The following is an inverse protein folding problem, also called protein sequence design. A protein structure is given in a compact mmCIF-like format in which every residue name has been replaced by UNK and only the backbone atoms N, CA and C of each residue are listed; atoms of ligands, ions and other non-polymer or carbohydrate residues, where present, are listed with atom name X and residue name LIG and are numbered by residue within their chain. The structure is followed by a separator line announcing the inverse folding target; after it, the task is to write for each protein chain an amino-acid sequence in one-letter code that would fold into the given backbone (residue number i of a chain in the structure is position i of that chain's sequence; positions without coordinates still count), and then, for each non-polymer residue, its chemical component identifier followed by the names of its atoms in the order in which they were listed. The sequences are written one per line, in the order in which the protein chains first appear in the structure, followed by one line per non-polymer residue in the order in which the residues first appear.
data_IF_994451894425
#
_entry.id   IF_994451894425
#
_cell.length_a   1.000
_cell.length_b   1.000
_cell.length_c   1.000
_cell.angle_alpha   90.00
_cell.angle_beta   90.00
_cell.angle_gamma   90.00
#
_symmetry.space_group_name_H-M   'P 1'
#
loop_
_entity.id
_entity.type
_entity.pdbx_description
1 polymer ?
#
# COMPACT_ATOMS: atom_id res chain seq x y z
N UNK A 1 -8.99 10.25 -8.80
CA UNK A 1 -9.91 8.55 -9.03
C UNK A 1 -8.11 7.84 -9.41
N UNK A 2 -7.77 8.70 -10.30
CA UNK A 2 -6.53 7.90 -11.25
C UNK A 2 -5.25 8.13 -10.38
N UNK A 3 -5.24 8.48 -9.23
CA UNK A 3 -4.08 8.73 -8.11
C UNK A 3 -4.46 7.34 -7.81
N UNK A 4 -5.60 7.35 -6.97
CA UNK A 4 -5.37 6.57 -6.26
C UNK A 4 -5.41 4.82 -7.06
N UNK A 5 -6.06 4.87 -8.30
CA UNK A 5 -5.43 3.87 -9.48
C UNK A 5 -3.81 3.88 -9.29
N UNK A 6 -2.91 4.60 -9.19
CA UNK A 6 -1.71 4.46 -9.51
C UNK A 6 -1.09 4.24 -8.39
N UNK A 7 -1.29 4.65 -7.08
CA UNK A 7 -1.29 4.18 -5.45
C UNK A 7 -1.48 3.04 -5.35
N UNK A 8 -2.64 2.35 -6.14
CA UNK A 8 -3.27 0.85 -5.64
C UNK A 8 -1.75 0.42 -6.14
N UNK A 9 -1.46 0.54 -7.53
CA UNK A 9 -0.63 -0.29 -8.60
C UNK A 9 -1.21 -0.75 -9.83
N UNK A 10 -2.25 -0.23 -9.83
CA UNK A 10 -3.15 -0.92 -11.03
C UNK A 10 -2.53 -0.52 -12.72
N UNK A 11 -1.79 0.47 -12.42
CA UNK A 11 -0.73 1.02 -13.80
C UNK A 11 0.54 0.59 -13.43
N UNK A 12 1.17 0.23 -12.51
CA UNK A 12 2.90 -0.41 -12.57
C UNK A 12 3.29 -0.92 -13.71
N UNK A 13 2.50 -1.31 -14.57
CA UNK A 13 3.07 -2.27 -15.82
C UNK A 13 3.37 -0.87 -17.14
N UNK A 14 2.66 0.00 -16.82
CA UNK A 14 2.01 1.29 -17.91
C UNK A 14 3.36 2.06 -18.03
N UNK A 15 4.22 2.45 -16.87
CA UNK A 15 5.55 3.88 -16.78
C UNK A 15 6.37 3.03 -16.02
N UNK A 16 7.47 3.33 -16.04
CA UNK A 16 8.92 3.26 -15.28
C UNK A 16 8.74 3.01 -14.04
N UNK A 17 7.86 3.86 -13.30
CA UNK A 17 7.53 3.46 -11.23
C UNK A 17 5.87 4.72 -11.02
N UNK A 18 5.65 4.63 -10.32
CA UNK A 18 4.37 4.93 -9.80
C UNK A 18 4.62 6.55 -9.56
N UNK A 19 6.01 7.84 -9.29
CA UNK A 19 6.31 8.60 -9.21
C UNK A 19 6.11 9.19 -10.49
N UNK A 20 6.72 8.66 -11.69
CA UNK A 20 6.49 9.37 -12.86
C UNK A 20 5.19 9.28 -13.71
N UNK A 21 4.67 8.14 -13.25
CA UNK A 21 2.96 8.17 -13.48
C UNK A 21 2.20 8.86 -13.06
N UNK A 22 2.49 9.58 -11.34
CA UNK A 22 1.90 10.82 -10.80
C UNK A 22 2.14 12.29 -11.18
N UNK A 23 3.30 12.10 -11.57
CA UNK A 23 3.63 13.36 -11.98
C UNK A 23 3.35 13.47 -13.78
N UNK A 24 3.11 12.83 -14.45
CA UNK A 24 2.62 12.67 -15.68
C UNK A 24 1.55 13.20 -16.25
N UNK A 25 0.48 12.74 -14.85
CA UNK A 25 -1.36 12.34 -14.39
C UNK A 25 -1.97 13.61 -15.65
N UNK A 26 -0.87 15.06 -14.78
CA UNK A 26 -2.13 15.91 -15.07
C UNK A 26 -1.56 16.32 -16.73
N UNK A 27 -0.40 16.55 -17.41
CA UNK A 27 -0.22 16.92 -18.65
C UNK A 27 -0.74 15.94 -19.80
N UNK A 28 -0.91 14.27 -19.34
CA UNK A 28 -1.54 13.44 -19.76
C UNK A 28 -2.96 13.68 -20.16
N UNK A 29 -3.93 13.95 -19.32
CA UNK A 29 -5.29 14.35 -19.08
C UNK A 29 -5.32 15.78 -19.50
N UNK A 30 -4.46 16.81 -19.74
CA UNK A 30 -4.89 18.47 -20.28
C UNK A 30 -4.44 17.54 -21.63
N UNK A 31 -3.88 16.61 -22.30
CA UNK A 31 -3.52 16.19 -23.86
C UNK A 31 -4.90 16.02 -24.32
N UNK A 32 -5.28 15.04 -23.30
CA UNK A 32 -6.58 14.13 -23.56
C UNK A 32 -7.79 14.68 -23.57
N UNK A 33 -8.36 15.77 -23.12
CA UNK A 33 -9.22 17.08 -22.56
C UNK A 33 -9.06 17.69 -24.52
N UNK A 34 -7.88 18.27 -24.92
CA UNK A 34 -7.43 18.97 -25.88
C UNK A 34 -8.13 18.04 -27.06
N UNK A 35 -7.23 16.80 -26.96
CA UNK A 35 -8.15 15.78 -28.37
C UNK A 35 -8.90 15.65 -28.39
N UNK A 36 -9.95 15.39 -27.12
CA UNK A 36 -11.27 15.38 -27.24
C UNK A 36 -12.38 16.35 -27.77
N UNK A 37 -11.29 17.91 -27.59
CA UNK A 37 -12.13 19.05 -27.78
C UNK A 37 -11.96 19.21 -29.36
N UNK A 38 -10.70 18.72 -29.78
CA UNK A 38 -10.49 19.33 -31.05
C UNK A 38 -11.54 17.95 -32.09
N UNK A 39 -11.58 16.60 -31.50
CA UNK A 39 -12.51 16.09 -32.27
C UNK A 39 -14.39 16.00 -32.39
N UNK A 40 -14.32 16.71 -31.22
CA UNK A 40 -16.27 17.55 -31.11
C UNK A 40 -16.05 18.76 -31.92
N UNK A 41 -15.37 19.18 -31.83
CA UNK A 41 -15.10 20.61 -33.10
C UNK A 41 -15.15 20.21 -35.12
N UNK A 42 -14.67 19.46 -34.99
CA UNK A 42 -15.01 18.35 -35.95
C UNK A 42 -13.61 19.07 -36.62
N UNK A 43 -12.45 19.56 -36.06
CA UNK A 43 -11.39 18.81 -36.49
C UNK A 43 -10.49 17.47 -36.19
N UNK A 44 -11.47 16.78 -37.20
CA UNK A 44 -10.99 15.25 -37.80
C UNK A 44 -9.69 16.25 -38.91
N UNK A 45 -8.29 15.82 -38.48
CA UNK A 45 -7.19 16.20 -39.06
C UNK A 45 -7.04 15.93 -40.46
N UNK A 46 -8.08 17.04 -40.87
CA UNK A 46 -7.43 16.62 -42.33
C UNK A 46 -6.14 16.88 -43.15
N UNK A 47 -4.94 16.07 -42.71
CA UNK A 47 -4.05 16.47 -42.93
C UNK A 47 -3.25 14.92 -42.67
N UNK A 48 -4.19 14.37 -41.41
CA UNK A 48 -3.57 13.01 -40.69
C UNK A 48 -4.21 11.57 -41.24
N UNK A 49 -4.75 11.73 -43.09
CA UNK A 49 -4.77 11.03 -44.09
C UNK A 49 -3.61 10.50 -44.85
N UNK A 50 -2.61 11.61 -44.67
CA UNK A 50 -0.95 11.27 -45.55
C UNK A 50 -0.31 11.60 -44.74
N UNK A 51 -0.86 11.43 -43.21
CA UNK A 51 0.34 10.82 -42.09
C UNK A 51 0.35 9.38 -41.79
N UNK A 52 1.04 8.15 -42.65
CA UNK A 52 0.58 6.77 -42.36
C UNK A 52 1.86 6.25 -41.30
N UNK A 53 2.21 7.44 -41.05
CA UNK A 53 3.29 7.29 -39.70
C UNK A 53 2.40 7.65 -38.36
N UNK A 54 1.99 6.51 -37.37
CA UNK A 54 1.28 7.09 -36.26
C UNK A 54 2.44 8.35 -35.47
N UNK A 55 1.97 9.69 -35.31
CA UNK A 55 2.70 10.47 -34.76
C UNK A 55 2.78 9.19 -33.27
N UNK A 56 4.45 9.45 -33.45
CA UNK A 56 5.09 9.09 -32.02
C UNK A 56 4.93 9.80 -31.12
N UNK A 57 3.78 10.72 -30.35
CA UNK A 57 3.72 11.12 -29.16
C UNK A 57 4.39 10.12 -28.30
N UNK A 58 6.10 10.47 -28.12
CA UNK A 58 6.94 10.53 -27.58
C UNK A 58 6.28 10.63 -25.96
N UNK A 59 6.20 8.85 -25.58
CA UNK A 59 5.30 8.99 -24.02
C UNK A 59 6.53 9.45 -23.15
N UNK A 60 6.93 10.98 -23.47
CA UNK A 60 7.57 11.19 -22.27
C UNK A 60 7.13 11.45 -20.82
N UNK A 61 7.38 10.18 -19.98
CA UNK A 61 7.17 10.24 -18.36
C UNK A 61 7.67 10.71 -17.99
N UNK A 62 7.38 12.00 -16.98
CA UNK A 62 8.14 12.97 -16.32
C UNK A 62 9.60 12.34 -15.33
N UNK A 63 10.78 12.64 -15.74
CA UNK A 63 12.04 12.58 -15.51
C UNK A 63 11.82 12.99 -13.92
N UNK A 64 11.75 12.11 -12.98
CA UNK A 64 12.23 11.99 -11.47
C UNK A 64 12.33 10.48 -10.90
N UNK A 65 12.15 10.83 -9.69
CA UNK A 65 13.39 10.02 -8.68
C UNK A 65 11.77 8.96 -8.12
N UNK A 66 12.09 7.66 -8.20
CA UNK A 66 11.24 6.40 -8.01
C UNK A 66 10.84 7.17 -6.53
N UNK A 67 9.97 6.66 -6.07
CA UNK A 67 9.56 7.23 -4.72
C UNK A 67 10.27 6.37 -3.46
N UNK A 68 10.61 6.32 -2.48
CA UNK A 68 10.79 5.32 -1.08
C UNK A 68 9.59 4.29 -1.03
N UNK A 69 10.49 3.38 -0.74
CA UNK A 69 9.40 2.19 -0.37
C UNK A 69 8.48 2.31 0.57
N UNK A 70 8.22 3.24 1.49
CA UNK A 70 7.40 3.74 2.72
C UNK A 70 6.32 4.30 1.69
N UNK A 71 6.94 5.33 1.26
CA UNK A 71 5.47 6.18 0.34
C UNK A 71 4.77 4.85 -0.71
N UNK A 72 5.31 4.12 -0.95
CA UNK A 72 4.56 2.88 -1.70
C UNK A 72 3.39 2.59 -0.78
N UNK A 73 4.40 2.15 -0.01
CA UNK A 73 3.39 0.88 1.12
C UNK A 73 2.32 1.68 1.52
N UNK A 74 2.54 2.74 1.97
CA UNK A 74 1.42 4.17 2.70
C UNK A 74 0.37 4.14 1.50
N UNK A 75 0.76 4.51 0.79
CA UNK A 75 -0.17 4.57 -0.60
C UNK A 75 -1.00 3.11 -0.44
N UNK A 76 -0.36 2.38 -0.90
CA UNK A 76 -0.90 0.87 -0.79
C UNK A 76 -2.20 0.52 0.06
N UNK A 77 -2.10 0.77 1.55
CA UNK A 77 -2.60 0.63 2.64
C UNK A 77 -3.62 1.49 2.97
N UNK A 78 -3.62 2.64 2.17
CA UNK A 78 -5.04 3.75 1.71
C UNK A 78 -5.58 3.64 1.31
N UNK A 79 -4.83 3.17 -0.37
CA UNK A 79 -6.22 2.60 -0.94
C UNK A 79 -6.34 1.65 -1.00
N UNK A 80 -6.02 0.64 -0.95
CA UNK A 80 -6.33 -0.86 -0.91
C UNK A 80 -6.84 -1.46 0.48
N UNK A 81 -5.93 -1.34 0.87
CA UNK A 81 -6.65 -1.29 2.95
C UNK A 81 -5.32 -2.00 3.40
N UNK A 82 -4.24 -2.71 2.59
CA UNK A 82 -3.24 -3.70 2.75
C UNK A 82 -2.37 -3.34 2.10
N UNK A 83 -1.04 -4.16 2.52
CA UNK A 83 0.48 -3.83 1.52
C UNK A 83 0.60 -4.65 0.78
N UNK A 84 0.20 -5.08 -0.69
CA UNK A 84 0.79 -5.69 -1.19
C UNK A 84 2.42 -5.73 -2.22
N UNK A 85 2.90 -4.73 -1.86
CA UNK A 85 4.20 -4.90 -2.85
C UNK A 85 5.75 -5.24 -1.91
N UNK A 86 5.13 -5.35 -0.46
CA UNK A 86 6.03 -5.29 0.77
C UNK A 86 5.25 -5.35 1.77
N UNK A 87 6.23 -5.07 2.55
CA UNK A 87 5.44 -5.16 3.99
C UNK A 87 6.52 -3.91 4.99
N UNK A 88 6.20 -3.10 5.72
CA UNK A 88 6.62 -2.20 6.94
C UNK A 88 7.57 -2.99 7.76
N UNK A 89 7.38 -4.61 8.17
CA UNK A 89 8.20 -5.02 9.33
C UNK A 89 9.43 -5.50 8.38
N UNK A 90 9.54 -5.56 6.92
CA UNK A 90 10.68 -6.16 6.63
C UNK A 90 11.94 -5.26 7.05
N UNK A 91 12.17 -4.15 7.30
CA UNK A 91 13.48 -3.51 7.93
C UNK A 91 13.71 -4.05 9.22
N UNK A 92 12.50 -4.73 10.03
CA UNK A 92 13.16 -5.02 11.41
C UNK A 92 13.21 -6.53 11.58
N UNK A 93 13.15 -7.26 10.54
CA UNK A 93 13.18 -8.72 10.55
C UNK A 93 14.31 -8.95 11.59
N UNK A 94 15.73 -8.85 10.95
CA UNK A 94 16.65 -9.35 11.88
C UNK A 94 16.67 -8.75 13.66
N UNK A 95 15.74 -8.08 13.58
CA UNK A 95 15.97 -7.40 15.16
C UNK A 95 14.87 -8.21 15.42
N UNK A 96 13.51 -7.75 15.12
CA UNK A 96 12.60 -9.08 16.03
C UNK A 96 12.92 -10.46 15.57
N UNK A 97 13.94 -11.24 14.61
CA UNK A 97 14.23 -12.41 14.88
C UNK A 97 15.18 -12.86 16.26
N UNK A 98 15.82 -12.02 16.73
CA UNK A 98 16.74 -12.08 18.09
C UNK A 98 15.78 -12.14 19.24
N UNK A 99 14.64 -11.25 19.31
CA UNK A 99 13.68 -11.22 20.41
C UNK A 99 12.83 -12.49 20.31
N UNK A 100 12.25 -12.93 19.37
CA UNK A 100 11.31 -14.13 19.03
C UNK A 100 11.53 -15.08 18.57
N UNK A 101 13.31 -15.92 18.14
CA UNK A 101 13.95 -16.82 17.72
C UNK A 101 12.75 -17.31 16.09
N UNK A 102 12.61 -16.12 15.36
CA UNK A 102 12.17 -16.81 14.11
C UNK A 102 10.32 -17.05 14.15
N UNK A 103 9.80 -16.87 15.25
CA UNK A 103 8.36 -17.63 15.28
C UNK A 103 7.59 -16.41 14.34
N UNK A 104 7.01 -17.01 13.65
CA UNK A 104 5.95 -16.33 12.54
C UNK A 104 4.52 -16.51 13.15
N UNK A 105 3.99 -15.57 12.93
CA UNK A 105 2.22 -15.27 13.56
C UNK A 105 1.95 -16.56 13.01
N UNK A 106 1.88 -16.82 11.51
CA UNK A 106 0.94 -17.55 11.10
C UNK A 106 1.50 -19.49 11.83
N UNK A 107 2.45 -19.03 12.08
CA UNK A 107 3.05 -20.56 13.00
C UNK A 107 2.18 -20.83 14.74
N UNK A 108 2.32 -19.83 15.14
CA UNK A 108 1.43 -19.51 16.09
C UNK A 108 0.15 -20.45 16.43
N UNK A 109 0.00 -21.53 17.36
CA UNK A 109 -0.61 -22.43 18.04
C UNK A 109 -1.03 -22.18 19.86
N UNK A 110 -1.97 -22.37 19.80
CA UNK A 110 -2.30 -22.71 21.01
C UNK A 110 -1.34 -23.38 22.40
N UNK A 111 -0.54 -22.67 23.54
CA UNK A 111 0.15 -23.35 24.08
C UNK A 111 -0.14 -24.59 25.12
N UNK A 112 0.28 -25.49 25.52
CA UNK A 112 0.01 -25.61 26.89
C UNK A 112 -0.03 -24.88 27.92
N UNK A 113 -0.98 -25.40 29.35
CA UNK A 113 -1.22 -24.10 30.23
C UNK A 113 -0.01 -23.73 31.23
N UNK A 114 0.33 -22.51 30.93
CA UNK A 114 1.19 -21.78 32.05
C UNK A 114 2.76 -21.59 31.03
N UNK A 115 2.86 -22.40 29.50
CA UNK A 115 3.52 -21.77 28.80
C UNK A 115 3.59 -20.22 28.07
N UNK A 116 4.28 -19.35 28.07
CA UNK A 116 4.42 -18.10 27.90
C UNK A 116 5.53 -18.29 26.44
N UNK A 117 4.58 -17.42 24.58
CA UNK A 117 4.95 -17.76 23.67
C UNK A 117 5.33 -16.08 23.81
N UNK A 118 6.25 -15.54 23.25
CA UNK A 118 6.82 -14.39 22.59
C UNK A 118 5.73 -13.82 21.17
N UNK A 119 5.32 -12.87 20.83
CA UNK A 119 5.03 -13.14 19.29
C UNK A 119 5.55 -10.84 19.12
N UNK A 120 5.74 -11.12 18.09
CA UNK A 120 5.89 -9.21 17.24
C UNK A 120 5.68 -9.59 16.53
N UNK A 121 5.16 -7.82 16.23
CA UNK A 121 4.28 -7.62 14.96
C UNK A 121 4.03 -6.07 14.54
N UNK A 122 4.04 -5.67 13.30
CA UNK A 122 3.68 -4.45 13.29
C UNK A 122 2.43 -3.96 13.88
N UNK A 123 2.27 -3.09 14.81
CA UNK A 123 0.70 -2.94 15.18
C UNK A 123 0.14 -2.39 14.21
N UNK A 124 -1.32 -3.26 13.98
CA UNK A 124 -1.82 -2.07 12.73
C UNK A 124 -3.45 -1.67 12.59
N UNK A 125 -3.90 -2.05 14.17
CA UNK A 125 -4.92 -1.31 14.73
C UNK A 125 -5.21 -1.88 16.24
N UNK A 126 -5.85 -1.05 16.87
CA UNK A 126 -5.35 -0.89 18.15
C UNK A 126 -7.17 -0.50 18.46
N UNK A 127 -7.69 -0.49 19.45
CA UNK A 127 -8.99 -0.68 19.91
C UNK A 127 -8.90 0.02 21.57
N UNK A 128 -10.10 0.63 22.35
CA UNK A 128 -10.58 0.23 23.60
C UNK A 128 -11.25 -0.18 23.84
N UNK A 129 -11.90 -1.33 24.88
CA UNK A 129 -13.37 -1.71 25.20
C UNK A 129 -13.47 -1.66 26.60
N UNK A 130 -14.57 -1.55 26.87
CA UNK A 130 -15.12 -1.66 28.07
C UNK A 130 -16.24 -2.87 27.98
N UNK A 131 -15.54 -3.81 29.25
CA UNK A 131 -16.17 -5.08 29.59
C UNK A 131 -17.15 -4.95 30.01
N UNK A 132 -18.38 -5.92 30.43
CA UNK A 132 -19.68 -6.03 30.85
C UNK A 132 -19.48 -6.10 32.45
N UNK A 133 -18.21 -6.16 32.87
CA UNK A 133 -17.47 -5.87 34.25
C UNK A 133 -17.26 -4.79 34.87
N UNK A 134 -17.50 -4.15 33.60
CA UNK A 134 -17.00 -2.49 34.01
C UNK A 134 -15.44 -2.39 33.82
N UNK A 135 -14.41 -3.29 33.61
CA UNK A 135 -13.27 -3.48 33.54
C UNK A 135 -12.74 -2.76 31.88
N UNK A 136 -11.74 -2.39 31.68
CA UNK A 136 -11.51 -1.44 30.56
C UNK A 136 -10.38 -2.72 29.87
N UNK A 137 -10.18 -3.20 28.52
CA UNK A 137 -9.37 -4.26 28.09
C UNK A 137 -9.12 -3.30 26.80
N UNK A 138 -7.59 -3.64 26.47
CA UNK A 138 -7.07 -2.85 25.02
C UNK A 138 -7.08 -4.33 23.84
N UNK A 139 -7.15 -4.68 23.00
CA UNK A 139 -7.23 -5.09 21.68
C UNK A 139 -6.60 -4.55 20.55
N UNK A 140 -5.05 -5.20 20.26
CA UNK A 140 -4.34 -4.52 19.68
C UNK A 140 -4.50 -5.65 18.16
N UNK A 141 -4.51 -5.29 16.75
CA UNK A 141 -3.96 -6.66 16.02
C UNK A 141 -2.43 -6.29 15.83
N UNK A 142 -1.85 -7.08 15.72
CA UNK A 142 -0.46 -7.35 15.01
C UNK A 142 -0.56 -8.07 13.51
N UNK A 143 0.95 -7.71 13.02
CA UNK A 143 1.36 -8.16 11.24
C UNK A 143 2.61 -8.36 11.49
N UNK A 144 2.75 -9.83 10.77
CA UNK A 144 4.21 -9.78 10.26
C UNK A 144 4.35 -10.15 8.79
N UNK A 145 3.78 -9.71 8.32
CA UNK A 145 3.54 -10.35 6.68
C UNK A 145 2.79 -11.44 6.77
N UNK A 146 3.29 -12.38 7.62
CA UNK A 146 2.27 -14.11 7.08
C UNK A 146 1.47 -14.28 7.50
N UNK A 147 1.16 -13.55 8.62
CA UNK A 147 -0.65 -13.50 9.04
C UNK A 147 -0.96 -12.01 9.98
N UNK A 148 -2.20 -12.23 10.95
CA UNK A 148 -2.42 -11.38 11.98
C UNK A 148 -2.99 -12.26 12.75
N UNK A 149 -2.74 -11.43 14.04
CA UNK A 149 -3.06 -12.12 15.76
C UNK A 149 -3.65 -10.52 15.93
N UNK A 150 -4.60 -11.24 16.85
CA UNK A 150 -5.39 -9.70 17.87
C UNK A 150 -4.61 -10.63 19.17
N UNK A 151 -4.31 -9.45 19.88
CA UNK A 151 -3.92 -9.31 20.63
C UNK A 151 -4.90 -8.33 22.10
N UNK A 152 -5.53 -9.30 23.09
CA UNK A 152 -6.07 -8.94 24.20
C UNK A 152 -4.94 -8.16 25.28
N UNK A 153 -5.00 -6.98 25.62
CA UNK A 153 -4.48 -6.68 26.88
C UNK A 153 -5.52 -6.37 28.02
N UNK A 154 -5.26 -6.73 29.36
CA UNK A 154 -5.80 -6.63 30.26
C UNK A 154 -4.72 -6.27 31.28
N UNK A 155 -5.88 -4.94 31.69
CA UNK A 155 -5.27 -4.30 33.08
C UNK A 155 -4.58 -4.84 34.48
N UNK A 156 -4.34 -6.10 34.19
CA UNK A 156 -3.71 -6.62 35.39
C UNK A 156 -2.27 -7.16 35.85
N UNK A 157 -1.78 -5.97 35.82
CA UNK A 157 -0.34 -6.52 36.34
C UNK A 157 -0.19 -7.51 37.44
N UNK A 158 -0.01 -8.79 37.90
CA UNK A 158 0.32 -9.23 38.81
C UNK A 158 1.90 -8.18 39.08
N UNK A 159 2.04 -7.39 40.35
CA UNK A 159 3.32 -7.59 40.61
C UNK A 159 4.27 -8.55 40.92
#
# INVERSE_FOLDING_TARGET
MLEKLIMSGAFDRLGPHRAALMNSLGDALKAADQHAKAEAIGQADMFGVLAEEPEQIEQSYASCQPWPEQVVLDGERETLGLYLTGHPINQYLKEIERYVGGVRLKDMHPTERGKVITAAGLVVAARVMVTKRGNRIGICTLDDRSGRLEVMLFTDAPG
#
